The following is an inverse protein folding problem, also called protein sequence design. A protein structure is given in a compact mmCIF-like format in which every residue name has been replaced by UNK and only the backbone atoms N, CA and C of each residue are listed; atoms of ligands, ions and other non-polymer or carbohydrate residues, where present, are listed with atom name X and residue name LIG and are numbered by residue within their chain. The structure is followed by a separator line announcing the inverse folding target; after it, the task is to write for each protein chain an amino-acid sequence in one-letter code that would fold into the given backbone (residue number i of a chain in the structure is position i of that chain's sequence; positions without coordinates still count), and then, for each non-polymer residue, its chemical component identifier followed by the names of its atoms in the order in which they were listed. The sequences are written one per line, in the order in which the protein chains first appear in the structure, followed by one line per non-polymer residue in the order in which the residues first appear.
data_IF_601409144855
#
_entry.id   IF_601409144855
#
_cell.length_a   1.000
_cell.length_b   1.000
_cell.length_c   1.000
_cell.angle_alpha   90.00
_cell.angle_beta   90.00
_cell.angle_gamma   90.00
#
_symmetry.space_group_name_H-M   'P 1'
#
loop_
_entity.id
_entity.type
_entity.pdbx_description
1 polymer ?
#
# COMPACT_ATOMS: atom_id res chain seq x y z
N UNK A 1 -6.11 48.26 11.05
CA UNK A 1 -5.39 49.00 11.71
C UNK A 1 -4.37 49.15 11.51
N UNK A 2 -3.76 49.90 10.51
CA UNK A 2 -2.23 51.04 10.92
C UNK A 2 -0.89 50.16 11.97
N UNK A 3 0.04 49.94 11.72
CA UNK A 3 1.71 50.55 11.66
C UNK A 3 1.90 52.25 12.01
N UNK A 4 3.39 51.24 12.43
CA UNK A 4 4.72 51.93 12.27
C UNK A 4 5.52 51.73 13.41
N UNK A 5 6.70 50.61 12.35
CA UNK A 5 8.10 51.68 12.46
C UNK A 5 9.02 52.28 13.11
N UNK A 6 10.00 52.08 13.13
CA UNK A 6 11.16 52.76 14.31
C UNK A 6 12.51 51.96 14.02
N UNK A 7 13.59 52.70 13.13
CA UNK A 7 15.22 51.78 13.21
C UNK A 7 15.56 52.97 14.25
N UNK A 8 16.80 52.20 14.82
CA UNK A 8 17.99 52.51 14.26
C UNK A 8 18.93 51.90 14.88
N UNK A 9 20.07 51.81 14.35
CA UNK A 9 21.24 51.29 14.53
C UNK A 9 22.59 52.57 14.73
N UNK A 10 22.96 52.26 15.40
CA UNK A 10 24.66 52.94 15.18
C UNK A 10 26.24 51.61 15.35
N UNK A 11 26.62 51.61 14.09
CA UNK A 11 27.88 52.35 13.52
C UNK A 11 29.46 52.02 14.93
N UNK A 12 30.06 50.99 14.19
CA UNK A 12 31.43 51.04 13.86
C UNK A 12 32.66 51.36 14.67
N UNK A 13 33.67 50.73 15.26
CA UNK A 13 34.98 51.22 14.93
C UNK A 13 35.90 50.11 15.60
N UNK A 14 36.64 49.05 14.54
CA UNK A 14 38.18 49.25 14.24
C UNK A 14 39.11 48.73 15.41
N UNK A 15 40.01 48.09 15.49
CA UNK A 15 42.10 48.09 15.61
C UNK A 15 41.84 46.34 15.59
N UNK A 16 43.16 46.20 14.95
CA UNK A 16 44.51 45.30 15.53
C UNK A 16 44.27 44.33 15.00
N UNK A 17 45.28 43.79 14.48
CA UNK A 17 46.18 42.76 13.41
C UNK A 17 46.97 42.22 14.32
N UNK A 18 47.64 41.24 13.75
CA UNK A 18 47.47 39.65 13.62
C UNK A 18 48.37 38.68 14.37
N UNK A 19 48.16 37.65 15.03
CA UNK A 19 49.18 36.39 15.54
C UNK A 19 48.99 35.47 14.91
N UNK A 20 49.76 34.71 14.22
CA UNK A 20 49.79 33.98 13.28
C UNK A 20 50.31 32.37 14.88
N UNK A 21 49.39 31.56 14.73
CA UNK A 21 50.11 30.12 14.96
C UNK A 21 48.83 28.90 14.38
N UNK A 22 50.25 28.47 13.42
CA UNK A 22 49.14 26.94 12.69
C UNK A 22 49.02 26.15 14.05
N UNK A 23 47.86 25.74 13.57
CA UNK A 23 47.58 24.23 14.04
C UNK A 23 46.71 24.00 12.93
N UNK A 24 47.35 22.58 12.01
CA UNK A 24 47.04 21.72 11.08
C UNK A 24 45.41 21.07 11.65
N UNK A 25 44.07 21.42 11.65
CA UNK A 25 43.09 20.50 11.94
C UNK A 25 43.08 19.66 10.83
N UNK A 26 43.21 18.24 10.95
CA UNK A 26 42.56 17.31 10.11
C UNK A 26 41.25 17.48 10.35
N UNK A 27 40.84 18.27 9.16
CA UNK A 27 39.37 17.79 8.51
C UNK A 27 38.99 16.60 8.14
N UNK A 28 38.14 15.96 9.05
CA UNK A 28 37.48 14.38 8.68
C UNK A 28 36.88 14.96 7.36
N UNK A 29 37.48 14.28 6.44
CA UNK A 29 36.80 13.61 5.39
C UNK A 29 35.97 12.56 4.87
N UNK A 30 35.04 12.65 5.88
CA UNK A 30 34.19 11.82 6.09
C UNK A 30 32.81 11.39 5.67
N UNK A 31 32.42 13.47 5.08
CA UNK A 31 30.97 13.42 4.44
C UNK A 31 31.12 13.01 2.99
N UNK A 32 31.85 12.67 2.01
CA UNK A 32 31.90 12.65 0.69
C UNK A 32 31.82 11.03 0.52
N UNK A 33 31.54 9.85 1.08
CA UNK A 33 31.26 8.62 0.81
C UNK A 33 29.62 8.42 0.80
N UNK A 34 28.65 8.77 1.51
CA UNK A 34 27.67 8.76 1.57
C UNK A 34 26.64 8.99 0.68
N UNK A 35 27.15 10.24 0.03
CA UNK A 35 26.14 11.08 -1.22
C UNK A 35 26.82 10.44 -2.50
N UNK A 36 28.25 9.83 -2.27
CA UNK A 36 28.65 9.36 -3.68
C UNK A 36 27.89 8.13 -4.19
N UNK A 37 27.83 7.52 -2.97
CA UNK A 37 26.72 5.84 -2.73
C UNK A 37 25.66 5.52 -3.42
N UNK A 38 24.84 6.95 -2.44
CA UNK A 38 23.86 6.73 -2.53
C UNK A 38 23.31 7.49 -4.29
N UNK A 39 24.12 8.36 -4.70
CA UNK A 39 24.30 8.72 -6.08
C UNK A 39 24.56 7.88 -7.31
N UNK A 40 25.26 6.74 -7.00
CA UNK A 40 25.56 5.50 -7.61
C UNK A 40 24.95 4.57 -7.91
N UNK A 41 23.92 4.47 -6.27
CA UNK A 41 22.94 3.20 -6.43
C UNK A 41 22.42 3.22 -7.60
N UNK A 42 21.67 5.32 -7.72
CA UNK A 42 20.39 5.51 -8.44
C UNK A 42 20.64 5.61 -9.47
N UNK A 43 22.35 5.91 -10.18
CA UNK A 43 22.74 5.27 -11.43
C UNK A 43 22.96 3.99 -11.88
N UNK A 44 23.04 3.47 -10.44
CA UNK A 44 23.39 2.00 -11.12
C UNK A 44 21.65 1.09 -11.04
N UNK A 45 20.97 1.87 -10.53
CA UNK A 45 19.70 1.24 -10.60
C UNK A 45 18.87 1.81 -12.37
N UNK A 46 19.59 2.71 -12.95
CA UNK A 46 18.71 3.08 -13.90
C UNK A 46 19.34 2.47 -15.46
N UNK A 47 20.32 2.08 -14.78
CA UNK A 47 21.50 1.67 -15.92
C UNK A 47 21.35 -0.09 -16.36
N UNK A 48 20.65 -0.67 -15.73
CA UNK A 48 20.73 -2.24 -15.81
C UNK A 48 18.93 -2.58 -16.41
N UNK A 49 18.39 -1.96 -17.95
CA UNK A 49 17.50 -2.67 -17.93
C UNK A 49 17.18 -1.59 -19.64
N UNK A 50 17.06 -2.50 -20.32
CA UNK A 50 16.80 -2.11 -21.78
C UNK A 50 15.63 -0.71 -22.30
N UNK A 51 16.05 0.29 -22.06
CA UNK A 51 15.34 1.63 -22.60
C UNK A 51 14.75 0.88 -23.90
N UNK A 52 13.51 0.25 -23.83
CA UNK A 52 12.56 -0.05 -25.08
C UNK A 52 11.86 1.76 -24.90
N UNK A 53 12.58 2.31 -25.78
CA UNK A 53 11.70 3.47 -26.66
C UNK A 53 11.09 3.06 -27.45
N UNK A 54 10.04 2.48 -27.07
CA UNK A 54 8.99 1.40 -27.68
C UNK A 54 8.29 2.24 -28.39
N UNK A 55 8.33 1.75 -29.68
CA UNK A 55 7.29 2.66 -30.99
C UNK A 55 6.02 3.35 -30.25
N UNK A 56 5.42 4.12 -30.58
CA UNK A 56 3.72 4.36 -30.37
C UNK A 56 3.17 3.42 -30.19
N UNK A 57 3.32 2.41 -31.24
CA UNK A 57 2.37 1.22 -30.80
C UNK A 57 2.71 0.22 -29.47
N UNK A 58 3.62 0.00 -29.60
CA UNK A 58 4.27 -0.66 -27.69
C UNK A 58 3.04 -0.07 -27.02
N UNK A 59 3.92 1.59 -26.80
CA UNK A 59 3.37 2.84 -25.93
C UNK A 59 1.36 2.07 -25.40
N UNK A 60 0.84 2.40 -26.66
CA UNK A 60 -0.51 2.13 -26.59
C UNK A 60 -0.93 0.75 -26.12
N UNK A 61 -0.20 -0.33 -26.87
CA UNK A 61 -0.52 -1.78 -26.23
C UNK A 61 -0.41 -1.65 -24.36
N UNK A 62 0.79 -1.33 -23.79
CA UNK A 62 1.44 -1.24 -22.77
C UNK A 62 -0.12 -0.34 -21.47
N UNK A 63 -0.83 0.40 -22.48
CA UNK A 63 -1.65 0.99 -21.90
C UNK A 63 -3.21 1.17 -21.80
N UNK A 64 -3.39 -0.09 -23.50
CA UNK A 64 -4.61 -0.81 -23.00
C UNK A 64 -4.79 -2.24 -22.03
N UNK A 65 -3.18 -2.59 -21.66
CA UNK A 65 -3.15 -3.59 -21.00
C UNK A 65 -2.94 -2.92 -19.30
N UNK A 66 -2.61 -2.11 -19.37
CA UNK A 66 -2.75 -1.15 -17.75
C UNK A 66 -4.36 -1.24 -17.33
N UNK A 67 -5.13 -0.73 -18.58
CA UNK A 67 -6.30 -0.34 -18.25
C UNK A 67 -7.01 -1.79 -18.04
N UNK A 68 -7.06 -2.68 -18.84
CA UNK A 68 -7.03 -3.97 -19.01
C UNK A 68 -7.21 -4.78 -17.18
N UNK A 69 -5.98 -4.72 -16.99
CA UNK A 69 -5.19 -5.01 -15.66
C UNK A 69 -6.62 -4.26 -14.56
N UNK A 70 -6.47 -3.30 -14.43
CA UNK A 70 -7.19 -2.24 -13.69
C UNK A 70 -8.83 -2.82 -13.52
N UNK A 71 -9.11 -3.08 -15.09
CA UNK A 71 -10.87 -3.59 -14.61
C UNK A 71 -11.11 -4.63 -14.31
N UNK A 72 -10.03 -5.26 -14.29
CA UNK A 72 -10.18 -6.74 -13.87
C UNK A 72 -9.55 -6.89 -12.09
N UNK A 73 -9.20 -6.00 -12.04
CA UNK A 73 -8.76 -5.50 -10.53
C UNK A 73 -10.50 -5.10 -10.16
N UNK A 74 -10.71 -4.30 -10.73
CA UNK A 74 -12.00 -3.18 -10.58
C UNK A 74 -13.25 -4.51 -10.11
N UNK A 75 -13.54 -5.52 -10.91
CA UNK A 75 -13.88 -6.36 -10.92
C UNK A 75 -14.15 -7.41 -10.08
N UNK A 76 -12.77 -7.50 -9.36
CA UNK A 76 -12.31 -8.40 -8.18
C UNK A 76 -12.72 -8.01 -7.07
N UNK A 77 -12.35 -6.74 -7.12
CA UNK A 77 -12.68 -5.79 -5.45
C UNK A 77 -14.17 -5.82 -5.44
N UNK A 78 -14.78 -5.80 -6.56
CA UNK A 78 -16.63 -5.56 -6.34
C UNK A 78 -17.34 -6.88 -6.11
N UNK A 79 -16.19 -8.10 -6.62
CA UNK A 79 -16.87 -9.47 -6.05
C UNK A 79 -16.37 -9.49 -4.88
N UNK A 80 -14.80 -9.31 -4.05
CA UNK A 80 -14.51 -9.49 -2.96
C UNK A 80 -16.05 -8.69 -1.78
N UNK A 81 -16.32 -7.37 -2.56
CA UNK A 81 -17.65 -7.00 -1.48
C UNK A 81 -18.79 -8.06 -1.33
N UNK A 82 -19.01 -8.37 -2.51
CA UNK A 82 -20.02 -9.42 -2.46
C UNK A 82 -19.92 -10.85 -2.06
N UNK A 83 -18.55 -11.39 -2.42
CA UNK A 83 -18.27 -12.71 -1.65
C UNK A 83 -18.15 -12.48 0.09
N UNK A 84 -17.52 -11.24 0.10
CA UNK A 84 -17.64 -11.48 2.08
C UNK A 84 -19.08 -11.06 2.64
N UNK A 85 -19.87 -10.24 1.66
CA UNK A 85 -20.92 -9.76 2.76
C UNK A 85 -22.40 -10.56 2.00
N UNK A 86 -22.27 -11.62 1.37
CA UNK A 86 -22.70 -11.92 0.83
C UNK A 86 -23.94 -11.49 -0.47
N UNK A 87 -24.13 -10.96 -0.86
CA UNK A 87 -24.37 -9.54 -1.69
C UNK A 87 -24.62 -10.16 -4.03
N UNK A 88 -25.75 -10.64 -3.93
CA UNK A 88 -25.26 -10.21 -5.54
C UNK A 88 -24.70 -10.75 -6.44
N UNK A 89 -23.25 -12.01 -5.78
CA UNK A 89 -22.49 -12.45 -6.39
C UNK A 89 -23.10 -14.04 -6.98
N UNK A 90 -22.62 -14.89 -7.60
CA UNK A 90 -23.07 -16.25 -7.57
C UNK A 90 -22.37 -17.18 -6.69
N UNK A 91 -21.55 -16.79 -5.94
CA UNK A 91 -20.35 -17.59 -4.75
C UNK A 91 -20.00 -16.82 -3.72
N UNK A 92 -20.49 -16.81 -2.68
CA UNK A 92 -20.47 -16.23 -1.61
C UNK A 92 -19.24 -17.22 -0.31
N UNK A 93 -19.20 -16.28 0.52
CA UNK A 93 -17.70 -16.80 1.64
C UNK A 93 -18.70 -17.97 2.04
N UNK A 94 -20.28 -18.04 2.17
CA UNK A 94 -21.15 -19.19 2.83
C UNK A 94 -21.87 -19.74 1.76
N UNK A 95 -21.47 -20.24 0.48
CA UNK A 95 -22.49 -20.54 -0.57
C UNK A 95 -21.29 -21.39 -1.44
N UNK A 96 -21.62 -22.53 -1.62
CA UNK A 96 -20.69 -22.94 -2.69
C UNK A 96 -21.41 -25.00 -2.39
N UNK A 97 -19.88 -25.62 -2.73
CA UNK A 97 -20.45 -27.47 -2.46
C UNK A 97 -20.10 -27.84 -1.34
N UNK A 98 -20.52 -28.58 -0.71
CA UNK A 98 -20.49 -29.30 0.90
C UNK A 98 -19.08 -29.68 0.58
N UNK A 99 -18.15 -29.90 1.40
CA UNK A 99 -17.50 -30.42 1.66
C UNK A 99 -16.76 -30.98 3.21
N UNK A 100 -15.57 -31.85 3.24
CA UNK A 100 -15.51 -32.17 4.95
C UNK A 100 -14.67 -31.15 4.83
N UNK A 101 -15.03 -30.51 6.63
CA UNK A 101 -14.46 -29.52 7.37
C UNK A 101 -13.25 -29.57 7.45
N UNK A 102 -12.63 -30.71 7.50
CA UNK A 102 -10.84 -30.94 7.24
C UNK A 102 -10.23 -30.28 5.98
N UNK A 103 -10.99 -30.82 5.08
CA UNK A 103 -10.41 -30.62 3.72
C UNK A 103 -10.73 -29.20 3.30
N UNK A 104 -12.34 -28.72 3.69
CA UNK A 104 -12.23 -27.30 3.45
C UNK A 104 -11.05 -25.99 4.28
N UNK A 105 -10.93 -26.48 5.17
CA UNK A 105 -9.92 -25.48 6.30
C UNK A 105 -8.43 -25.61 5.36
N UNK A 106 -7.92 -26.50 4.80
CA UNK A 106 -7.06 -26.78 4.24
C UNK A 106 -6.88 -26.12 2.58
N UNK A 107 -7.81 -26.27 2.09
CA UNK A 107 -8.01 -25.81 0.96
C UNK A 107 -8.25 -23.94 0.77
N UNK A 108 -8.95 -23.48 1.90
CA UNK A 108 -8.95 -22.37 2.14
C UNK A 108 -7.90 -21.60 2.45
N UNK A 109 -7.02 -22.23 3.48
CA UNK A 109 -5.65 -21.80 3.83
C UNK A 109 -4.94 -21.78 3.04
N UNK A 110 -4.57 -22.91 1.92
CA UNK A 110 -3.78 -22.47 0.60
C UNK A 110 -4.18 -21.96 -0.45
N UNK A 111 -5.48 -21.79 -0.81
CA UNK A 111 -5.68 -20.45 -1.62
C UNK A 111 -5.31 -19.03 -0.80
N UNK A 112 -5.48 -19.15 0.45
CA UNK A 112 -5.24 -17.80 1.18
C UNK A 112 -3.94 -17.47 1.21
N UNK A 113 -2.74 -18.38 1.34
CA UNK A 113 -1.47 -18.44 1.50
C UNK A 113 -1.05 -18.36 -0.09
N UNK A 114 -1.44 -18.80 -1.03
CA UNK A 114 -1.16 -18.62 -2.55
C UNK A 114 -1.22 -16.99 -2.40
N UNK A 115 -2.84 -16.01 -2.24
CA UNK A 115 -2.83 -14.73 -2.62
C UNK A 115 -1.43 -14.56 -1.49
N UNK A 116 -1.18 -14.53 -0.05
CA UNK A 116 -0.69 -14.21 0.76
C UNK A 116 1.19 -13.92 -0.07
N UNK A 117 1.49 -15.04 -0.14
CA UNK A 117 2.58 -15.30 -0.80
C UNK A 117 3.01 -14.80 -2.22
N UNK A 118 2.81 -14.84 -3.19
CA UNK A 118 2.20 -14.10 -4.50
C UNK A 118 2.53 -12.32 -3.68
N UNK A 119 1.04 -11.93 -3.45
CA UNK A 119 0.82 -10.62 -3.14
C UNK A 119 2.11 -9.64 -2.62
N UNK A 120 2.65 -10.79 -1.66
CA UNK A 120 4.30 -10.50 -1.04
C UNK A 120 5.02 -10.43 -1.68
N UNK A 121 5.57 -11.28 -2.24
CA UNK A 121 7.00 -11.53 -2.99
C UNK A 121 7.28 -10.54 -3.90
N UNK A 122 5.62 -10.40 -4.64
CA UNK A 122 5.47 -9.74 -5.65
C UNK A 122 5.90 -7.84 -5.37
N UNK A 123 5.91 -7.68 -4.45
CA UNK A 123 5.62 -6.23 -3.93
C UNK A 123 7.05 -6.23 -3.44
N UNK A 124 8.15 -7.26 -3.21
CA UNK A 124 9.80 -7.11 -3.04
C UNK A 124 10.78 -6.27 -3.86
N UNK A 125 11.64 -5.49 -3.41
CA UNK A 125 12.28 -4.31 -4.27
C UNK A 125 13.59 -5.79 -4.54
N UNK A 126 13.73 -6.46 -4.38
CA UNK A 126 14.24 -7.85 -5.48
C UNK A 126 13.78 -8.18 -5.96
N UNK A 127 12.49 -8.89 -5.78
CA UNK A 127 11.80 -9.71 -6.73
C UNK A 127 11.50 -8.54 -7.92
N UNK A 128 10.79 -7.20 -7.78
CA UNK A 128 10.46 -6.81 -8.43
C UNK A 128 12.42 -6.45 -9.48
N UNK A 129 13.08 -6.08 -9.18
CA UNK A 129 14.82 -5.73 -9.79
C UNK A 129 14.93 -7.19 -10.69
N UNK A 130 14.45 -8.17 -10.30
CA UNK A 130 14.83 -9.66 -11.19
C UNK A 130 13.54 -9.42 -12.01
N UNK A 131 12.57 -9.17 -11.88
CA UNK A 131 11.21 -9.29 -12.74
C UNK A 131 11.20 -8.32 -13.61
N UNK A 132 11.77 -7.09 -13.97
CA UNK A 132 12.18 -6.26 -14.74
C UNK A 132 13.07 -6.59 -15.99
N UNK A 133 13.39 -7.14 -15.41
CA UNK A 133 14.61 -7.83 -16.60
C UNK A 133 14.09 -8.73 -17.54
N UNK A 134 12.56 -9.23 -17.51
CA UNK A 134 11.69 -9.95 -18.11
C UNK A 134 10.24 -9.07 -18.68
N UNK A 135 9.36 -8.57 -17.65
CA UNK A 135 8.59 -7.62 -17.79
C UNK A 135 9.28 -6.22 -18.00
N UNK A 136 8.33 -5.15 -18.93
CA UNK A 136 9.04 -3.63 -18.75
C UNK A 136 8.93 -3.38 -18.00
N UNK A 137 9.08 -2.33 -17.06
CA UNK A 137 8.69 -1.00 -16.05
C UNK A 137 7.56 -1.02 -16.10
N UNK A 138 7.37 0.05 -17.58
CA UNK A 138 5.88 1.10 -17.16
C UNK A 138 4.47 0.17 -16.99
N UNK A 139 4.60 -1.64 -17.30
CA UNK A 139 3.51 -2.74 -16.89
C UNK A 139 3.74 -3.79 -15.42
N UNK A 140 5.12 -3.17 -15.17
CA UNK A 140 5.14 -3.65 -13.82
C UNK A 140 4.17 -3.73 -12.59
N UNK A 141 3.81 -2.51 -12.60
CA UNK A 141 3.06 -2.58 -11.48
C UNK A 141 1.78 -2.93 -11.94
N UNK A 142 0.82 -2.97 -13.24
CA UNK A 142 -0.11 -3.60 -14.01
C UNK A 142 -0.51 -5.18 -13.77
N UNK A 143 0.75 -5.53 -14.18
CA UNK A 143 0.79 -7.07 -13.98
C UNK A 143 1.04 -7.60 -12.28
N UNK A 144 1.41 -6.73 -11.53
CA UNK A 144 1.18 -7.21 -10.33
C UNK A 144 0.04 -7.17 -10.15
N UNK A 145 -0.44 -6.02 -9.91
CA UNK A 145 -2.13 -5.94 -9.47
C UNK A 145 -3.18 -6.95 -10.31
N UNK A 146 -2.87 -7.59 -11.46
CA UNK A 146 -3.85 -8.28 -12.24
C UNK A 146 -3.19 -9.57 -11.82
N UNK A 147 -2.27 -10.06 -11.68
CA UNK A 147 -1.74 -11.63 -10.75
C UNK A 147 -2.42 -11.53 -9.17
N UNK A 148 -2.40 -10.46 -8.31
CA UNK A 148 -2.83 -10.22 -7.22
C UNK A 148 -4.71 -10.48 -7.43
N UNK A 149 -4.94 -9.92 -8.29
CA UNK A 149 -6.59 -10.46 -8.92
C UNK A 149 -7.01 -11.29 -9.17
N UNK A 150 -6.04 -12.15 -10.05
CA UNK A 150 -6.45 -13.36 -10.39
C UNK A 150 -6.38 -14.12 -9.24
N UNK A 151 -5.67 -14.18 -8.15
CA UNK A 151 -5.57 -15.29 -7.56
C UNK A 151 -6.46 -15.01 -6.32
N UNK A 152 -7.12 -13.86 -6.12
CA UNK A 152 -8.14 -13.70 -5.60
C UNK A 152 -9.35 -13.83 -6.02
N UNK A 153 -9.59 -13.64 -7.39
CA UNK A 153 -10.63 -14.62 -8.44
C UNK A 153 -10.44 -16.33 -7.75
N UNK A 154 -8.85 -16.40 -8.09
CA UNK A 154 -9.16 -18.43 -8.01
C UNK A 154 -9.38 -18.58 -6.24
N UNK A 155 -9.12 -18.09 -5.62
CA UNK A 155 -9.45 -18.02 -3.83
C UNK A 155 -11.05 -18.11 -4.24
N UNK A 156 -11.98 -16.84 -4.83
CA UNK A 156 -13.39 -16.62 -4.39
C UNK A 156 -13.78 -18.30 -5.56
N UNK A 157 -13.66 -18.31 -6.66
CA UNK A 157 -13.71 -19.63 -7.26
C UNK A 157 -13.75 -21.28 -6.57
N UNK A 158 -12.52 -21.05 -6.10
CA UNK A 158 -12.19 -22.33 -5.32
C UNK A 158 -12.57 -22.39 -3.77
N UNK A 159 -12.97 -21.58 -3.14
CA UNK A 159 -12.94 -20.98 -1.81
C UNK A 159 -14.63 -22.80 -0.93
N UNK A 160 -14.01 -23.44 -0.09
CA UNK A 160 -14.69 -24.27 0.43
C UNK A 160 -15.57 -23.50 1.57
N UNK A 161 -16.72 -23.32 1.49
CA UNK A 161 -17.87 -22.66 2.08
C UNK A 161 -17.57 -23.85 3.89
N UNK A 162 -17.78 -23.01 4.37
CA UNK A 162 -18.19 -23.40 5.83
C UNK A 162 -19.00 -22.91 6.77
N UNK A 163 -20.32 -23.46 6.75
CA UNK A 163 -21.39 -22.38 7.09
C UNK A 163 -21.80 -22.73 8.04
N UNK A 164 -20.86 -23.55 9.32
CA UNK A 164 -21.26 -23.52 10.47
C UNK A 164 -21.33 -22.31 11.84
N UNK A 165 -22.63 -21.53 12.12
CA UNK A 165 -22.86 -20.70 12.72
C UNK A 165 -21.66 -20.12 13.99
N UNK A 166 -20.99 -19.22 13.92
CA UNK A 166 -20.50 -18.90 15.31
C UNK A 166 -21.39 -17.82 15.98
N UNK A 167 -21.81 -16.99 15.34
CA UNK A 167 -22.84 -16.16 16.36
C UNK A 167 -23.93 -15.37 15.18
N UNK A 168 -25.27 -15.51 15.47
CA UNK A 168 -26.42 -15.05 14.79
C UNK A 168 -26.75 -13.51 15.47
N UNK A 169 -26.73 -12.55 14.84
CA UNK A 169 -27.49 -11.31 15.45
C UNK A 169 -29.09 -11.30 15.06
N UNK A 170 -29.61 -11.63 16.29
CA UNK A 170 -31.09 -11.70 16.56
C UNK A 170 -32.09 -10.34 16.28
N UNK A 171 -31.05 -9.54 16.65
CA UNK A 171 -31.95 -8.21 16.93
C UNK A 171 -31.42 -7.45 15.42
N UNK A 172 -32.80 -7.26 14.55
CA UNK A 172 -32.88 -6.44 13.54
C UNK A 172 -31.74 -5.47 13.47
N UNK A 173 -31.87 -4.56 14.19
CA UNK A 173 -31.21 -3.02 13.95
C UNK A 173 -29.87 -3.10 14.33
N UNK A 174 -29.88 -3.72 15.39
CA UNK A 174 -27.98 -4.02 15.29
C UNK A 174 -27.53 -4.90 14.36
N UNK A 175 -28.00 -5.98 13.51
CA UNK A 175 -27.87 -6.77 12.16
C UNK A 175 -27.00 -4.98 10.92
N UNK A 176 -28.74 -4.73 11.35
CA UNK A 176 -28.26 -3.30 9.93
C UNK A 176 -27.04 -2.55 10.44
N UNK A 177 -26.59 -2.04 11.40
CA UNK A 177 -25.94 -1.40 12.32
C UNK A 177 -24.45 -2.18 11.66
N UNK A 178 -24.31 -3.09 11.94
CA UNK A 178 -22.97 -4.01 11.50
C UNK A 178 -22.65 -4.32 10.09
N UNK A 179 -24.05 -4.45 8.97
CA UNK A 179 -24.11 -4.14 7.76
C UNK A 179 -23.46 -2.67 7.31
N UNK A 180 -23.93 -2.11 7.89
CA UNK A 180 -23.67 -0.83 7.99
C UNK A 180 -22.12 0.01 7.98
N UNK A 181 -21.44 -1.29 9.08
CA UNK A 181 -20.50 -0.82 9.13
C UNK A 181 -19.25 -1.57 8.49
N UNK A 182 -19.57 -2.26 7.93
CA UNK A 182 -19.05 -3.27 7.25
C UNK A 182 -18.75 -2.51 5.72
N UNK A 183 -19.88 -1.95 5.35
CA UNK A 183 -19.96 -0.69 4.18
C UNK A 183 -19.40 0.29 3.90
N UNK A 184 -19.36 0.96 5.56
CA UNK A 184 -17.96 1.87 6.04
C UNK A 184 -16.96 1.55 5.96
N UNK A 185 -16.43 0.34 6.49
CA UNK A 185 -14.98 -0.82 5.65
C UNK A 185 -14.66 -0.21 4.64
N UNK A 186 -15.42 -0.04 3.52
CA UNK A 186 -15.38 -0.56 2.26
C UNK A 186 -15.20 0.84 1.88
N UNK A 187 -15.55 1.55 1.66
CA UNK A 187 -15.55 3.37 1.63
C UNK A 187 -14.41 3.24 2.10
N UNK A 188 -13.92 3.34 3.68
CA UNK A 188 -12.48 3.50 4.04
C UNK A 188 -11.29 3.09 3.09
N UNK A 189 -11.99 1.64 2.55
CA UNK A 189 -10.72 1.37 1.88
C UNK A 189 -10.34 2.25 0.64
N UNK A 190 -11.74 2.39 -0.26
CA UNK A 190 -11.47 2.96 -1.64
C UNK A 190 -11.32 4.46 -1.25
N UNK A 191 -11.88 5.35 -0.36
CA UNK A 191 -11.59 6.69 -0.20
C UNK A 191 -9.88 6.73 0.31
N UNK A 192 -9.18 6.25 1.32
CA UNK A 192 -7.63 5.84 1.24
C UNK A 192 -6.90 6.09 0.13
N UNK A 193 -7.56 4.40 -0.35
CA UNK A 193 -6.56 4.31 -2.13
C UNK A 193 -6.78 5.74 -2.68
N UNK A 194 -7.68 6.73 -2.95
CA UNK A 194 -7.65 7.69 -3.54
C UNK A 194 -7.23 8.97 -3.15
N UNK A 195 -7.29 9.34 -1.40
CA UNK A 195 -6.12 10.01 -0.98
C UNK A 195 -4.55 9.74 -0.99
N UNK A 196 -3.81 8.41 -1.31
CA UNK A 196 -2.56 7.89 -1.46
C UNK A 196 -2.31 8.33 -2.95
N UNK A 197 -2.44 7.91 -3.66
CA UNK A 197 -3.03 7.92 -5.30
C UNK A 197 -3.81 6.86 -6.04
N UNK A 198 -4.87 6.32 -6.07
CA UNK A 198 -5.31 5.27 -6.25
C UNK A 198 -4.71 4.69 -7.74
N UNK A 199 -4.89 5.74 -8.45
CA UNK A 199 -3.94 5.21 -9.97
C UNK A 199 -2.62 4.91 -10.27
N UNK A 200 -1.84 5.41 -9.16
CA UNK A 200 -0.55 4.94 -8.77
C UNK A 200 -0.54 4.12 -8.06
N UNK A 201 -1.07 3.53 -7.37
CA UNK A 201 -1.42 2.12 -6.94
C UNK A 201 -1.83 0.93 -7.67
N UNK A 202 -2.42 1.17 -8.27
CA UNK A 202 -3.09 0.34 -9.74
C UNK A 202 -2.37 0.04 -10.63
N UNK A 203 -1.68 0.70 -11.37
CA UNK A 203 -0.98 0.70 -12.15
C UNK A 203 -0.92 1.38 -13.76
N UNK A 204 -2.47 2.37 -13.01
CA UNK A 204 -2.45 3.33 -14.61
C UNK A 204 -1.97 4.25 -14.82
N UNK A 205 -1.22 4.50 -13.70
CA UNK A 205 -0.60 5.85 -13.80
C UNK A 205 0.78 6.06 -14.59
N UNK A 206 1.19 4.67 -14.13
CA UNK A 206 2.86 3.93 -15.08
C UNK A 206 2.73 4.17 -16.65
N UNK A 207 1.63 3.52 -17.19
CA UNK A 207 1.25 3.18 -18.38
C UNK A 207 0.30 4.70 -19.11
N UNK A 208 -0.02 5.22 -18.13
CA UNK A 208 -0.44 6.42 -18.84
C UNK A 208 1.02 7.40 -18.89
N UNK A 209 1.64 7.81 -17.93
CA UNK A 209 3.40 8.57 -18.44
C UNK A 209 3.89 7.83 -19.50
N UNK A 210 3.79 6.88 -19.48
CA UNK A 210 4.26 6.22 -20.77
C UNK A 210 4.38 6.20 -21.82
N UNK A 211 3.03 6.39 -22.02
CA UNK A 211 2.00 6.46 -23.30
C UNK A 211 2.65 8.30 -23.61
N UNK A 212 2.32 9.02 -22.79
CA UNK A 212 2.43 10.51 -22.91
C UNK A 212 4.26 10.82 -22.87
N UNK A 213 4.69 10.15 -22.43
CA UNK A 213 6.36 10.57 -22.49
C UNK A 213 6.54 11.46 -21.33
N UNK A 214 5.60 11.66 -20.39
CA UNK A 214 6.36 11.84 -19.31
C UNK A 214 6.75 11.12 -18.21
N UNK A 215 7.80 10.89 -17.56
CA UNK A 215 9.26 10.71 -16.58
C UNK A 215 8.09 10.58 -15.40
N UNK A 216 8.35 9.30 -14.40
CA UNK A 216 7.54 9.44 -13.27
C UNK A 216 7.87 10.52 -12.26
N UNK A 217 7.10 11.09 -11.03
CA UNK A 217 8.07 11.84 -10.57
C UNK A 217 8.14 11.44 -9.16
N UNK A 218 9.80 12.04 -8.83
CA UNK A 218 9.94 11.43 -7.86
C UNK A 218 9.34 11.22 -6.27
N UNK A 219 9.55 10.19 -5.51
CA UNK A 219 8.33 9.70 -4.51
C UNK A 219 8.36 10.30 -3.58
N UNK A 220 7.67 11.01 -2.71
CA UNK A 220 7.53 11.72 -1.47
C UNK A 220 6.89 11.48 -0.58
N UNK A 221 7.38 11.40 0.65
CA UNK A 221 6.53 11.23 1.95
C UNK A 221 5.27 12.62 2.02
N UNK A 222 4.16 11.60 2.13
CA UNK A 222 2.74 12.20 2.25
C UNK A 222 1.53 11.54 3.24
N UNK A 223 1.47 12.62 4.17
CA UNK A 223 0.14 12.00 5.04
C UNK A 223 -1.01 12.68 4.97
N UNK A 224 -1.93 12.64 3.91
CA UNK A 224 -3.24 12.99 3.63
C UNK A 224 -4.12 12.84 4.42
N UNK A 225 -4.85 13.89 4.80
CA UNK A 225 -5.99 13.46 5.44
C UNK A 225 -6.38 12.64 6.42
N UNK A 226 -6.64 11.41 6.42
CA UNK A 226 -7.15 9.78 7.30
C UNK A 226 -5.22 9.51 7.50
N UNK A 227 -4.74 9.71 6.96
CA UNK A 227 -2.89 9.23 7.50
C UNK A 227 -3.04 9.81 8.19
N UNK A 228 -3.16 11.23 8.88
CA UNK A 228 -2.84 12.10 10.21
C UNK A 228 -3.73 11.69 11.54
N UNK A 229 -4.71 10.35 11.42
CA UNK A 229 -4.92 9.89 12.08
C UNK A 229 -4.73 8.52 12.81
N UNK A 230 -4.27 7.60 11.33
CA UNK A 230 -3.93 6.18 11.65
C UNK A 230 -2.92 6.15 10.34
N UNK A 231 -2.12 5.17 10.41
CA UNK A 231 -1.10 5.00 9.59
C UNK A 231 -1.74 4.59 8.19
N UNK A 232 -2.68 3.54 8.46
CA UNK A 232 -3.03 2.53 7.79
C UNK A 232 -4.14 2.03 7.42
N UNK A 233 -5.27 3.17 7.13
CA UNK A 233 -6.55 3.29 6.84
C UNK A 233 -7.38 2.77 6.01
N UNK A 234 -6.68 1.86 5.35
CA UNK A 234 -6.71 0.67 3.93
C UNK A 234 -7.13 0.03 5.12
N UNK A 235 -6.01 -0.58 5.75
CA UNK A 235 -5.91 -2.17 6.39
C UNK A 235 -7.25 -2.28 7.32
N UNK A 236 -7.37 -0.53 8.27
CA UNK A 236 -8.22 -0.53 9.28
C UNK A 236 -9.57 -0.71 8.57
N UNK A 237 -9.46 -0.18 7.09
CA UNK A 237 -10.87 -0.30 6.11
C UNK A 237 -11.31 -2.13 6.19
N UNK A 238 -10.40 -3.02 6.12
CA UNK A 238 -10.58 -4.45 5.38
C UNK A 238 -11.08 -5.28 6.96
N UNK A 239 -10.43 -4.85 7.94
CA UNK A 239 -10.45 -5.21 9.57
C UNK A 239 -12.00 -4.74 9.82
N UNK A 240 -12.71 -3.69 9.34
CA UNK A 240 -13.91 -3.27 10.19
C UNK A 240 -14.88 -4.33 8.97
N UNK A 241 -14.03 -3.79 7.33
CA UNK A 241 -15.60 -4.62 6.61
C UNK A 241 -15.37 -6.32 7.12
N UNK A 242 -14.75 -7.19 7.59
CA UNK A 242 -14.37 -8.58 7.38
C UNK A 242 -15.12 -8.91 9.12
N UNK A 243 -14.88 -7.71 10.25
CA UNK A 243 -14.88 -8.30 11.21
C UNK A 243 -16.91 -8.06 11.65
N UNK A 244 -17.34 -7.10 10.94
CA UNK A 244 -18.40 -6.33 11.19
C UNK A 244 -19.94 -7.04 10.49
N UNK A 245 -19.64 -8.23 10.66
CA UNK A 245 -20.90 -9.73 9.90
C UNK A 245 -21.58 -9.64 10.95
N UNK A 246 -23.18 -9.20 10.64
CA UNK A 246 -24.77 -10.14 11.54
C UNK A 246 -24.35 -11.32 11.80
N UNK A 247 -24.04 -12.41 10.62
CA UNK A 247 -24.18 -13.50 11.29
C UNK A 247 -22.28 -14.04 10.65
N UNK A 248 -21.60 -14.23 11.41
CA UNK A 248 -20.41 -15.31 11.66
C UNK A 248 -20.34 -16.96 11.36
N UNK A 249 -19.86 -16.95 10.53
CA UNK A 249 -19.88 -18.78 9.93
C UNK A 249 -18.17 -18.73 10.56
N UNK A 250 -18.09 -20.19 10.08
CA UNK A 250 -16.61 -20.53 10.57
C UNK A 250 -15.63 -20.22 9.42
N UNK A 251 -16.40 -20.57 8.12
CA UNK A 251 -15.35 -19.92 6.80
C UNK A 251 -15.04 -18.61 7.03
N UNK A 252 -16.29 -17.76 7.16
CA UNK A 252 -15.82 -16.12 7.65
C UNK A 252 -15.25 -15.87 8.38
N UNK A 253 -15.18 -16.43 9.76
CA UNK A 253 -14.20 -16.52 10.79
C UNK A 253 -12.63 -16.38 10.31
N UNK A 254 -12.32 -18.03 9.44
CA UNK A 254 -11.34 -18.09 9.35
C UNK A 254 -10.62 -17.12 8.07
N UNK A 255 -11.68 -16.40 7.46
CA UNK A 255 -11.47 -15.59 6.64
C UNK A 255 -10.56 -14.33 6.91
N UNK A 256 -11.57 -13.69 7.36
CA UNK A 256 -10.89 -12.83 8.56
C UNK A 256 -10.10 -12.66 9.58
N UNK A 257 -10.12 -13.94 10.40
CA UNK A 257 -8.94 -14.25 11.15
C UNK A 257 -7.32 -14.45 10.55
N UNK A 258 -7.45 -14.97 9.50
CA UNK A 258 -6.25 -15.56 9.02
C UNK A 258 -5.89 -13.89 7.56
N UNK A 259 -7.40 -13.35 7.22
CA UNK A 259 -6.63 -11.81 6.43
C UNK A 259 -6.04 -10.80 7.52
N UNK A 260 -6.54 -11.13 8.67
CA UNK A 260 -6.06 -9.96 9.72
C UNK A 260 -4.67 -10.25 10.06
N UNK A 261 -4.30 -11.15 10.30
CA UNK A 261 -2.93 -11.88 10.50
C UNK A 261 -1.78 -11.76 9.27
N UNK A 262 -2.37 -11.43 7.77
CA UNK A 262 -1.65 -11.51 7.43
C UNK A 262 -1.45 -9.62 6.91
N UNK A 263 -2.45 -8.85 7.41
CA UNK A 263 -2.23 -7.76 7.20
C UNK A 263 -1.29 -6.84 8.38
N UNK A 264 -1.50 -7.72 9.75
CA UNK A 264 -0.29 -7.21 10.32
C UNK A 264 1.26 -7.46 9.89
N UNK A 265 1.61 -8.73 9.00
CA UNK A 265 2.97 -9.11 8.63
C UNK A 265 2.77 -8.21 7.67
N UNK A 266 1.85 -7.72 6.79
CA UNK A 266 1.93 -6.84 5.75
C UNK A 266 2.27 -5.30 6.06
N UNK A 267 1.79 -5.09 6.99
CA UNK A 267 1.98 -3.79 8.29
C UNK A 267 3.59 -3.34 8.38
N UNK A 268 3.93 -4.47 9.09
CA UNK A 268 5.32 -4.85 9.74
C UNK A 268 6.22 -4.69 8.69
N UNK A 269 6.24 -5.41 7.30
CA UNK A 269 6.74 -5.30 6.38
C UNK A 269 6.67 -3.79 5.09
N UNK A 270 5.55 -3.18 5.49
CA UNK A 270 5.91 -2.05 4.73
C UNK A 270 6.17 -1.03 5.72
N UNK A 271 6.28 -1.42 7.01
CA UNK A 271 6.88 0.28 7.62
C UNK A 271 8.47 -0.44 8.19
N UNK A 272 8.78 -1.39 7.77
CA UNK A 272 10.51 -1.19 7.16
C UNK A 272 10.80 -0.96 6.07
N UNK A 273 9.64 -1.18 5.20
CA UNK A 273 10.50 -0.37 4.03
C UNK A 273 10.15 0.89 3.57
N UNK A 274 9.73 1.53 4.23
CA UNK A 274 9.11 3.28 4.52
C UNK A 274 10.26 3.91 5.67
N UNK A 275 10.68 3.24 6.49
CA UNK A 275 11.81 3.54 7.35
C UNK A 275 12.97 3.24 6.33
N UNK A 276 13.19 2.42 5.47
CA UNK A 276 14.54 2.10 4.93
C UNK A 276 14.59 3.27 3.56
N UNK A 277 13.28 3.91 3.11
CA UNK A 277 13.00 4.82 2.10
C UNK A 277 13.13 5.97 2.41
N UNK A 278 12.80 6.85 3.88
CA UNK A 278 12.15 7.89 4.19
C UNK A 278 13.17 8.01 5.20
N UNK A 279 13.81 7.06 5.93
CA UNK A 279 14.61 7.45 6.97
C UNK A 279 13.78 7.84 8.57
N UNK A 280 14.48 9.59 9.08
CA UNK A 280 13.80 9.82 10.15
C UNK A 280 12.82 10.51 9.86
N UNK A 281 12.26 10.65 9.30
CA UNK A 281 10.49 11.24 8.53
C UNK A 281 9.68 10.47 9.02
N UNK A 282 9.93 9.24 8.31
CA UNK A 282 8.73 8.05 8.54
C UNK A 282 8.96 7.55 10.28
N UNK A 283 10.07 7.61 10.99
CA UNK A 283 10.26 7.34 12.25
C UNK A 283 9.36 8.23 13.34
N UNK A 284 10.10 10.06 13.14
CA UNK A 284 8.87 10.47 13.71
C UNK A 284 7.58 10.45 13.31
N UNK A 285 6.78 10.46 12.19
CA UNK A 285 5.78 9.69 11.46
C UNK A 285 5.01 8.72 12.58
N UNK A 286 5.76 7.39 12.96
CA UNK A 286 5.35 6.58 13.42
C UNK A 286 5.32 7.24 14.91
N UNK A 287 5.61 7.89 15.79
CA UNK A 287 5.90 8.37 17.13
C UNK A 287 5.05 9.04 17.03
N UNK A 288 4.21 10.31 16.30
CA UNK A 288 2.85 10.55 16.72
C UNK A 288 1.85 10.15 16.15
N UNK A 289 1.58 8.88 14.82
CA UNK A 289 0.64 8.48 14.48
C UNK A 289 0.48 7.12 14.98
N UNK A 290 -0.92 7.10 15.12
CA UNK A 290 -0.88 5.41 15.86
C UNK A 290 -0.98 4.12 14.25
N UNK A 291 -1.05 3.26 14.52
CA UNK A 291 -0.98 2.14 13.50
C UNK A 291 -2.50 2.03 13.18
N UNK A 292 -3.66 1.70 13.90
CA UNK A 292 -4.83 1.41 13.24
C UNK A 292 -6.05 2.36 13.92
N UNK A 293 -5.90 2.10 14.54
CA UNK A 293 -6.63 2.64 16.10
C UNK A 293 -6.22 3.78 16.21
N UNK A 294 -7.14 5.25 16.11
CA UNK A 294 -7.16 6.95 16.31
C UNK A 294 -6.45 7.50 18.01
N UNK A 295 -6.01 6.20 18.20
CA UNK A 295 -5.67 6.84 19.93
C UNK A 295 -4.08 7.62 19.64
N UNK A 296 -5.17 8.93 20.02
CA UNK A 296 -3.41 9.96 20.37
C UNK A 296 -2.46 9.08 21.57
N UNK A 297 -1.05 9.38 20.77
CA UNK A 297 -0.38 8.98 21.67
C UNK A 297 0.94 10.52 22.22
N UNK A 298 0.23 10.40 23.66
CA UNK A 298 0.47 11.68 23.84
C UNK A 298 2.08 11.73 24.24
N UNK A 299 2.56 12.96 23.43
CA UNK A 299 3.63 13.33 23.18
C UNK A 299 4.56 13.69 24.47
#
# INVERSE_FOLDING_TARGET
MKVVSGENQPSAKAWGTPIRHGAKTKQCRCLGTTERFMTQLDHHVDSIGPEVTGSRIFKFIAFLYGIAAYLVFFVTILYAIGFVMGLVVPKTIDTGTDTPAAEAVIVNLLLMTLFAVQHSVMARQRFKAWWTQFVPKPVERSTYVLFASLSLLLLFWQWRPMPTVIWDVGNPDLAVTLVTLSFAGWVLVFTSSYMINHFELFGLHQVTNHLIGKEAAPTRFKTPMLYNFVRHPIYLGFIIAFWTAPVMTVGHLLFAAVTTIYIFVGIALEEHDLVDLFGDEYRQYRERVSMLIPWRKSV
#
